data_IF_159537267171
#
_entry.id   IF_159537267171
#
_cell.length_a   1.000
_cell.length_b   1.000
_cell.length_c   1.000
_cell.angle_alpha   90.00
_cell.angle_beta   90.00
_cell.angle_gamma   90.00
#
_symmetry.space_group_name_H-M   'P 1'
#
loop_
_entity.id
_entity.type
_entity.pdbx_description
1 polymer ?
#
# COMPACT_ATOMS: atom_id res chain seq x y z
N UNK A 1 -14.15 -15.01 -20.75
CA UNK A 1 -13.87 -13.74 -19.78
C UNK A 1 -13.69 -14.30 -18.52
N UNK A 2 -12.56 -14.32 -18.58
CA UNK A 2 -12.00 -14.23 -16.43
C UNK A 2 -11.88 -13.04 -16.17
N UNK A 3 -12.64 -12.37 -15.40
CA UNK A 3 -12.12 -11.33 -14.79
C UNK A 3 -10.92 -11.23 -14.01
N UNK A 4 -10.11 -11.17 -14.30
CA UNK A 4 -7.97 -10.17 -13.39
C UNK A 4 -9.53 -9.50 -11.94
N UNK A 5 -9.46 -10.92 -11.11
CA UNK A 5 -9.37 -10.18 -9.74
C UNK A 5 -8.13 -9.80 -9.59
N UNK A 6 -7.70 -8.40 -10.04
CA UNK A 6 -7.29 -7.50 -9.02
C UNK A 6 -7.66 -7.94 -7.65
N UNK A 7 -6.93 -8.70 -7.11
CA UNK A 7 -6.95 -9.25 -5.71
C UNK A 7 -6.24 -8.07 -4.82
N UNK A 8 -6.78 -7.19 -4.64
CA UNK A 8 -6.88 -5.69 -3.82
C UNK A 8 -7.18 -6.65 -2.22
N UNK A 9 -6.09 -7.52 -1.91
CA UNK A 9 -6.35 -7.88 -0.46
C UNK A 9 -7.04 -7.44 -0.04
N UNK A 10 -7.96 -7.80 1.01
CA UNK A 10 -8.41 -6.41 2.01
C UNK A 10 -7.40 -6.41 2.80
N UNK A 11 -7.11 -5.85 3.50
CA UNK A 11 -6.09 -5.24 3.87
C UNK A 11 -6.23 -5.62 5.74
N UNK A 12 -5.31 -6.44 6.31
CA UNK A 12 -5.57 -6.71 7.51
C UNK A 12 -6.01 -6.10 8.70
N UNK A 13 -6.53 -6.48 9.53
CA UNK A 13 -7.42 -5.44 10.85
C UNK A 13 -5.86 -5.15 11.47
N UNK A 14 -6.32 -3.77 11.63
CA UNK A 14 -4.66 -2.86 11.95
C UNK A 14 -4.54 -3.28 13.37
N UNK A 15 -2.75 -4.23 13.40
CA UNK A 15 -2.50 -4.76 14.75
C UNK A 15 -1.97 -3.75 15.41
N UNK A 16 -2.50 -2.59 15.64
CA UNK A 16 -2.42 -2.09 16.83
C UNK A 16 -3.75 -1.53 17.59
N UNK A 17 -4.57 -1.14 16.80
CA UNK A 17 -6.34 -0.78 17.57
C UNK A 17 -6.98 -2.07 17.15
N UNK A 18 -7.00 -2.85 16.24
CA UNK A 18 -7.76 -3.97 15.40
C UNK A 18 -8.78 -3.65 14.81
N UNK A 19 -8.72 -2.07 14.45
CA UNK A 19 -9.58 -1.80 13.59
C UNK A 19 -9.48 -1.99 12.21
N UNK A 20 -10.83 -3.01 11.92
CA UNK A 20 -10.82 -3.63 10.34
C UNK A 20 -11.62 -2.55 9.11
N UNK A 21 -12.11 -1.42 9.98
CA UNK A 21 -12.87 -0.74 9.07
C UNK A 21 -12.36 0.01 7.61
N UNK A 22 -13.03 -0.06 6.81
CA UNK A 22 -12.39 0.42 5.79
C UNK A 22 -12.06 1.75 5.02
N UNK A 23 -13.05 2.51 6.03
CA UNK A 23 -13.27 4.20 5.86
C UNK A 23 -11.63 5.45 7.05
N UNK A 24 -11.37 3.98 7.34
CA UNK A 24 -10.01 4.18 8.64
C UNK A 24 -9.07 3.42 7.91
N UNK A 25 -8.76 3.72 6.71
CA UNK A 25 -7.49 3.17 5.72
C UNK A 25 -7.45 3.93 4.69
N UNK A 26 -5.88 4.67 4.57
CA UNK A 26 -5.49 5.22 4.10
C UNK A 26 -4.21 4.56 2.65
N UNK A 27 -3.82 4.81 1.22
CA UNK A 27 -3.52 4.35 0.60
C UNK A 27 -2.59 5.27 -0.08
N UNK A 28 -1.21 5.09 0.07
CA UNK A 28 -0.22 6.11 -0.90
C UNK A 28 0.48 5.41 -1.71
N UNK A 29 1.07 5.97 -2.59
CA UNK A 29 1.36 4.95 -4.03
C UNK A 29 2.54 5.97 -4.41
N UNK A 30 4.12 5.38 -4.18
CA UNK A 30 5.30 5.87 -4.19
C UNK A 30 5.97 5.02 -5.83
N UNK A 31 6.78 5.88 -6.20
CA UNK A 31 7.30 5.60 -7.58
C UNK A 31 8.95 5.28 -6.43
N UNK A 32 9.14 4.19 -6.71
CA UNK A 32 11.29 4.18 -6.01
C UNK A 32 11.73 4.58 -7.85
N UNK A 33 13.27 4.85 -7.09
CA UNK A 33 14.26 5.46 -8.32
C UNK A 33 14.40 4.40 -9.53
N UNK A 34 14.57 3.09 -9.03
CA UNK A 34 14.31 1.76 -9.91
C UNK A 34 13.06 1.70 -10.93
N UNK A 35 11.93 2.44 -11.05
CA UNK A 35 10.67 2.25 -11.39
C UNK A 35 9.79 1.61 -10.71
N UNK A 36 10.08 1.03 -9.46
CA UNK A 36 9.26 0.25 -9.14
C UNK A 36 8.20 0.86 -8.15
N UNK A 37 7.00 0.56 -8.53
CA UNK A 37 5.69 0.95 -7.96
C UNK A 37 5.34 0.35 -6.20
N UNK A 38 5.50 0.89 -5.37
CA UNK A 38 5.10 0.79 -3.99
C UNK A 38 3.70 1.26 -3.66
N UNK A 39 2.94 0.41 -3.47
CA UNK A 39 1.99 1.09 -2.55
C UNK A 39 1.69 0.59 -1.12
N UNK A 40 1.21 1.30 -0.23
CA UNK A 40 1.48 1.05 1.06
C UNK A 40 0.02 1.05 1.88
N UNK A 41 -0.53 0.88 2.46
CA UNK A 41 -1.73 1.16 3.34
C UNK A 41 -1.71 1.40 4.70
N UNK A 42 -2.69 2.25 5.45
CA UNK A 42 -2.06 2.88 6.58
C UNK A 42 -3.20 2.69 7.21
N UNK A 43 -3.18 2.95 8.92
CA UNK A 43 -4.49 2.87 9.34
C UNK A 43 -4.60 3.82 10.09
N UNK A 44 -5.19 5.14 10.22
CA UNK A 44 -5.97 6.19 10.28
C UNK A 44 -6.48 6.03 11.84
N UNK A 45 -7.28 5.25 12.10
CA UNK A 45 -8.25 4.86 13.73
C UNK A 45 -6.98 5.02 14.50
N UNK A 46 -6.30 5.05 14.29
CA UNK A 46 -5.16 4.65 15.75
C UNK A 46 -4.15 5.22 16.20
N UNK A 47 -4.09 6.99 14.95
CA UNK A 47 -3.22 7.72 14.89
C UNK A 47 -2.43 8.03 16.10
N UNK A 48 -1.07 7.89 16.24
CA UNK A 48 -0.63 8.36 17.52
C UNK A 48 0.37 9.81 16.90
N UNK A 49 0.09 10.49 18.08
CA UNK A 49 1.14 11.74 17.51
C UNK A 49 2.31 12.11 18.82
N UNK A 50 3.80 11.82 17.89
CA UNK A 50 4.53 12.13 18.42
C UNK A 50 5.25 13.38 19.21
N UNK A 51 5.79 13.19 20.38
CA UNK A 51 6.43 14.62 21.08
C UNK A 51 6.28 15.57 20.38
N UNK A 52 6.92 15.20 19.23
CA UNK A 52 7.64 16.54 17.96
C UNK A 52 6.68 17.50 17.56
N UNK A 53 5.23 16.70 17.53
CA UNK A 53 3.83 16.98 17.01
C UNK A 53 3.57 16.54 15.45
N UNK A 54 4.92 15.75 15.23
CA UNK A 54 4.37 14.69 14.28
C UNK A 54 3.64 13.43 13.90
N UNK A 55 2.78 12.88 12.84
CA UNK A 55 1.72 12.08 13.08
C UNK A 55 2.07 10.96 12.14
N UNK A 56 2.17 9.79 13.32
CA UNK A 56 2.48 8.39 12.39
C UNK A 56 1.39 6.95 12.71
N UNK A 57 1.22 7.47 11.32
CA UNK A 57 0.53 5.72 10.89
C UNK A 57 0.79 4.82 11.09
N UNK A 58 0.02 3.77 11.34
CA UNK A 58 0.08 2.28 11.45
C UNK A 58 0.16 1.25 9.93
N UNK A 59 1.12 0.96 9.42
CA UNK A 59 1.35 0.88 8.20
C UNK A 59 0.64 -0.83 8.09
N UNK A 60 -0.13 -1.42 7.56
CA UNK A 60 -1.19 -2.32 7.57
C UNK A 60 -0.97 -3.38 6.25
N UNK A 61 -0.49 -3.28 5.19
CA UNK A 61 0.17 -3.96 4.17
C UNK A 61 1.10 -2.60 3.44
N UNK A 62 1.74 -3.59 2.54
CA UNK A 62 3.14 -3.17 1.98
C UNK A 62 2.40 -4.20 0.54
N UNK A 63 2.30 -3.20 -0.67
CA UNK A 63 2.57 -4.34 -2.06
C UNK A 63 3.62 -3.62 -3.09
N UNK A 64 4.20 -4.47 -4.01
CA UNK A 64 4.83 -3.75 -5.03
C UNK A 64 4.40 -4.24 -5.94
N UNK A 65 3.72 -3.32 -6.46
CA UNK A 65 3.57 -3.37 -8.03
C UNK A 65 4.82 -3.26 -8.74
N UNK A 66 5.39 -4.22 -9.51
CA UNK A 66 6.16 -4.78 -10.66
C UNK A 66 5.13 -3.89 -11.81
N UNK A 67 5.40 -2.63 -12.23
CA UNK A 67 5.53 -2.42 -13.56
C UNK A 67 6.32 -3.41 -14.42
N UNK A 68 5.56 -3.84 -15.21
CA UNK A 68 6.66 -4.93 -16.04
C UNK A 68 7.26 -3.63 -17.02
N UNK A 69 8.46 -3.94 -16.33
CA UNK A 69 9.27 -3.62 -17.54
C UNK A 69 9.35 -4.23 -18.49
N UNK A 70 8.50 -3.21 -19.69
CA UNK A 70 7.65 -4.04 -21.35
C UNK A 70 9.39 -4.73 -21.56
N UNK A 71 9.59 -5.93 -21.42
CA UNK A 71 10.88 -6.21 -22.17
C UNK A 71 10.76 -5.92 -23.55
N UNK A 72 10.35 -4.91 -24.24
CA UNK A 72 10.85 -5.06 -25.76
C UNK A 72 12.54 -5.07 -25.54
N UNK A 73 12.76 -6.71 -25.70
CA UNK A 73 13.42 -7.06 -26.30
C UNK A 73 13.61 -6.70 -27.30
N UNK A 74 14.94 -5.85 -27.64
CA UNK A 74 15.45 -6.00 -29.15
C UNK A 74 15.09 -7.20 -29.90
N UNK A 75 14.48 -7.71 -30.73
CA UNK A 75 14.11 -8.32 -31.77
C UNK A 75 14.33 -7.63 -32.81
N UNK A 76 15.87 -7.62 -33.39
CA UNK A 76 16.01 -7.30 -35.02
C UNK A 76 15.81 -6.16 -35.64
#
# INVERSE_FOLDING_TARGET
MGTESDRTTDPPACPNCGSSDSSERETEQYVLEDGTKRRMTYCTACVREKADGSIRYTVIAEEFVRTELDRTMNDE
#
